data_IF_492008770489
#
_entry.id   IF_492008770489
#
_cell.length_a   1.000
_cell.length_b   1.000
_cell.length_c   1.000
_cell.angle_alpha   90.00
_cell.angle_beta   90.00
_cell.angle_gamma   90.00
#
_symmetry.space_group_name_H-M   'P 1'
#
loop_
_entity.id
_entity.type
_entity.pdbx_description
1 polymer ?
#
# COMPACT_ATOMS: atom_id res chain seq x y z
N UNK A 1 -3.40 -12.38 9.17
CA UNK A 1 -3.89 -11.41 9.43
C UNK A 1 -3.01 -11.80 11.70
N UNK A 2 -2.86 -10.82 12.28
CA UNK A 2 -2.68 -10.41 13.01
C UNK A 2 -3.22 -9.52 13.91
N UNK A 3 -4.34 -9.89 15.25
CA UNK A 3 -4.66 -9.16 15.91
C UNK A 3 -3.37 -8.42 17.04
N UNK A 4 -4.22 -7.43 17.46
CA UNK A 4 -3.06 -6.80 18.81
C UNK A 4 -3.96 -5.59 19.86
N UNK A 5 -3.31 -5.55 20.60
CA UNK A 5 -3.53 -4.19 21.25
C UNK A 5 -2.21 -3.41 21.73
N UNK A 6 -2.80 -2.11 21.24
CA UNK A 6 -0.94 -1.14 21.53
C UNK A 6 -1.61 -0.20 22.05
N UNK A 7 -0.84 -0.07 23.38
CA UNK A 7 -1.63 1.28 24.33
C UNK A 7 -3.02 1.10 24.41
N UNK A 8 -4.14 -0.01 24.64
CA UNK A 8 -4.97 0.03 24.76
C UNK A 8 -5.95 0.22 23.28
N UNK A 9 -5.39 0.69 22.22
CA UNK A 9 -5.76 0.44 20.77
C UNK A 9 -5.45 -0.93 20.59
N UNK A 10 -6.93 -1.33 19.94
CA UNK A 10 -7.15 -2.58 19.00
C UNK A 10 -6.32 -2.32 17.81
N UNK A 11 -5.34 -3.08 17.31
CA UNK A 11 -4.82 -3.04 15.63
C UNK A 11 -4.57 -3.87 15.45
N UNK A 12 -5.17 -4.38 13.69
CA UNK A 12 -4.81 -5.56 12.92
C UNK A 12 -3.90 -5.12 12.02
N UNK A 13 -2.72 -6.02 11.86
CA UNK A 13 -1.60 -6.21 10.99
C UNK A 13 -2.18 -6.68 9.61
N UNK A 14 -1.63 -6.93 8.76
CA UNK A 14 -2.06 -7.36 7.71
C UNK A 14 -1.02 -7.46 6.47
N UNK A 15 -0.54 -8.27 6.57
CA UNK A 15 0.26 -8.12 5.34
C UNK A 15 0.26 -9.30 4.14
N UNK A 16 -0.50 -8.45 2.90
CA UNK A 16 -1.34 -8.75 1.83
C UNK A 16 -0.23 -8.44 0.28
N UNK A 17 0.15 -9.43 -0.53
CA UNK A 17 0.57 -9.48 -1.85
C UNK A 17 -0.66 -9.22 -2.39
N UNK A 18 -0.01 -7.63 -3.75
CA UNK A 18 -1.47 -8.34 -4.80
C UNK A 18 -1.12 -9.23 -5.88
N UNK A 19 -1.89 -9.56 -6.33
CA UNK A 19 -1.48 -10.36 -7.66
C UNK A 19 -0.90 -9.58 -8.05
N UNK A 20 -0.09 -9.90 -9.38
CA UNK A 20 0.64 -9.36 -10.59
C UNK A 20 -0.44 -8.57 -11.43
N UNK A 21 -1.87 -9.03 -11.82
CA UNK A 21 -2.84 -8.74 -12.57
C UNK A 21 -3.79 -7.98 -11.15
N UNK A 22 -4.48 -6.85 -12.34
CA UNK A 22 -5.47 -5.85 -11.96
C UNK A 22 -6.66 -6.97 -11.61
N UNK A 23 -6.80 -7.36 -10.87
CA UNK A 23 -8.18 -8.45 -10.10
C UNK A 23 -8.90 -7.81 -8.96
N UNK A 24 -10.29 -6.70 -9.75
CA UNK A 24 -11.29 -5.91 -9.14
C UNK A 24 -11.74 -6.90 -8.27
N UNK A 25 -12.17 -8.30 -8.43
CA UNK A 25 -12.42 -9.14 -7.73
C UNK A 25 -11.98 -9.38 -6.42
N UNK A 26 -10.27 -9.55 -6.16
CA UNK A 26 -9.56 -9.97 -5.42
C UNK A 26 -9.75 -8.68 -4.45
N UNK A 27 -9.96 -7.66 -4.48
CA UNK A 27 -9.69 -6.24 -4.06
C UNK A 27 -11.41 -6.54 -2.96
N UNK A 28 -12.47 -6.69 -3.89
CA UNK A 28 -13.44 -6.79 -3.27
C UNK A 28 -13.53 -7.99 -1.84
N UNK A 29 -13.19 -8.90 -2.08
CA UNK A 29 -12.83 -9.87 -1.17
C UNK A 29 -11.91 -9.40 0.01
N UNK A 30 -10.91 -9.32 -0.22
CA UNK A 30 -10.01 -8.38 0.70
C UNK A 30 -11.08 -7.52 1.45
N UNK A 31 -11.94 -6.33 0.53
CA UNK A 31 -12.29 -5.50 1.72
C UNK A 31 -13.40 -5.87 2.59
N UNK A 32 -14.19 -6.84 2.05
CA UNK A 32 -15.01 -7.90 2.65
C UNK A 32 -14.85 -8.53 4.14
N UNK A 33 -13.50 -9.15 3.82
CA UNK A 33 -12.62 -10.01 4.80
C UNK A 33 -11.81 -9.05 6.01
N UNK A 34 -11.31 -8.06 5.31
CA UNK A 34 -10.58 -6.71 6.43
C UNK A 34 -12.12 -6.28 7.46
N UNK A 35 -13.35 -5.83 6.61
CA UNK A 35 -14.32 -5.12 7.21
C UNK A 35 -15.15 -6.64 7.91
N UNK A 36 -15.31 -7.84 7.73
CA UNK A 36 -15.91 -8.53 8.78
C UNK A 36 -15.16 -8.84 9.93
N UNK A 37 -13.69 -9.14 9.66
CA UNK A 37 -12.62 -9.92 10.55
C UNK A 37 -11.81 -8.82 11.42
N UNK A 38 -11.30 -7.67 10.61
CA UNK A 38 -10.58 -6.63 11.28
C UNK A 38 -11.08 -6.09 12.51
N UNK A 39 -10.58 -5.09 13.41
CA UNK A 39 -10.49 -4.75 14.53
C UNK A 39 -10.14 -3.42 14.64
N UNK A 40 -10.14 -2.31 14.99
CA UNK A 40 -9.90 -1.31 15.34
C UNK A 40 -8.77 -0.82 14.04
N UNK A 41 -8.06 -0.24 14.28
CA UNK A 41 -6.77 0.55 13.23
C UNK A 41 -6.19 -0.82 12.23
N UNK A 42 -6.55 -0.68 11.00
CA UNK A 42 -5.71 -1.52 10.07
C UNK A 42 -4.62 -1.32 9.97
N UNK A 43 -3.46 -2.03 9.61
CA UNK A 43 -2.15 -1.70 9.08
C UNK A 43 -1.97 -2.40 8.01
N UNK A 44 -1.81 -1.81 6.72
CA UNK A 44 -1.81 -3.02 5.70
C UNK A 44 -0.53 -2.60 4.89
N UNK A 45 0.08 -3.69 4.69
CA UNK A 45 1.02 -3.99 4.05
C UNK A 45 1.41 -4.27 2.69
N UNK A 46 1.02 -3.70 1.97
CA UNK A 46 0.70 -4.08 0.51
C UNK A 46 0.93 -2.90 -0.65
N UNK A 47 0.82 -3.59 -2.05
CA UNK A 47 1.31 -2.65 -3.05
C UNK A 47 0.28 -1.50 -3.46
N UNK A 48 0.50 -0.30 -4.15
CA UNK A 48 -0.83 0.99 -4.17
C UNK A 48 -1.58 0.81 -4.67
N UNK A 49 -1.98 -0.40 -5.52
CA UNK A 49 -3.09 -0.66 -6.17
C UNK A 49 -4.67 -0.83 -5.58
N UNK A 50 -4.33 -1.21 -4.01
CA UNK A 50 -5.44 -1.47 -3.09
C UNK A 50 -5.87 0.04 -2.69
N UNK A 51 -5.28 1.02 -2.22
CA UNK A 51 -5.14 1.56 -1.40
C UNK A 51 -6.18 3.13 -2.14
N UNK A 52 -6.53 3.42 -3.28
CA UNK A 52 -7.36 4.04 -3.81
C UNK A 52 -8.75 3.54 -3.78
N UNK A 53 -8.71 2.40 -3.65
CA UNK A 53 -10.19 1.47 -3.69
C UNK A 53 -10.99 1.18 -2.28
N UNK A 54 -10.13 1.03 -1.48
CA UNK A 54 -10.20 0.82 -0.24
C UNK A 54 -10.31 2.24 1.14
N UNK A 55 -9.88 3.56 0.46
CA UNK A 55 -9.93 4.33 0.78
C UNK A 55 -8.82 4.33 2.02
N UNK A 56 -7.80 3.83 1.86
CA UNK A 56 -6.54 3.76 2.54
C UNK A 56 -5.77 5.09 2.89
N UNK A 57 -5.49 5.27 3.73
CA UNK A 57 -4.34 7.15 4.04
C UNK A 57 -2.62 5.98 4.48
N UNK A 58 -2.06 6.46 3.19
CA UNK A 58 -0.54 6.47 3.19
C UNK A 58 -0.06 7.29 4.33
N UNK A 59 0.31 6.83 4.87
CA UNK A 59 1.12 7.13 6.45
C UNK A 59 2.63 7.72 6.40
N UNK A 60 3.28 7.64 5.57
CA UNK A 60 4.38 7.94 5.01
C UNK A 60 4.37 9.32 4.48
N UNK A 61 3.16 9.09 2.91
CA UNK A 61 3.16 10.74 2.73
C UNK A 61 2.08 11.76 3.76
N UNK A 62 2.11 11.46 4.47
CA UNK A 62 1.44 12.22 5.76
C UNK A 62 2.54 12.86 6.49
N UNK A 63 3.45 12.11 6.76
CA UNK A 63 4.32 12.87 7.54
C UNK A 63 5.69 13.46 6.49
N UNK A 64 5.94 12.79 5.30
CA UNK A 64 6.66 13.31 4.16
C UNK A 64 5.93 14.16 2.99
N UNK A 65 4.87 14.79 3.37
CA UNK A 65 4.28 15.25 1.96
C UNK A 65 5.54 15.83 0.64
N UNK A 66 6.63 16.17 1.23
CA UNK A 66 7.53 16.77 -0.32
C UNK A 66 8.60 16.04 -0.28
N UNK A 67 8.60 15.00 -0.02
CA UNK A 67 9.80 13.92 0.09
C UNK A 67 9.39 12.84 -1.06
N UNK A 68 10.40 12.57 -1.75
CA UNK A 68 10.39 11.75 -3.09
C UNK A 68 11.52 10.55 -2.21
N UNK A 69 11.09 9.21 -2.02
CA UNK A 69 11.41 8.23 -1.75
C UNK A 69 10.82 7.07 -2.95
N UNK A 70 11.82 6.40 -3.01
CA UNK A 70 11.88 5.02 -3.96
C UNK A 70 12.15 3.72 -3.34
N UNK A 71 10.79 2.78 -3.19
CA UNK A 71 11.27 1.54 -2.60
C UNK A 71 12.03 0.29 -3.44
N UNK A 72 11.55 0.99 -5.21
CA UNK A 72 12.43 -0.64 -5.91
C UNK A 72 13.22 0.87 -7.01
N UNK A 73 14.38 0.12 -7.39
CA UNK A 73 15.31 0.07 -8.59
C UNK A 73 15.21 -0.60 -9.76
N UNK A 74 14.40 -0.13 -10.93
CA UNK A 74 14.91 -1.03 -12.14
C UNK A 74 15.68 -0.69 -13.25
N UNK A 75 16.71 -1.42 -13.49
CA UNK A 75 18.06 -1.40 -14.48
C UNK A 75 17.27 -1.61 -15.78
N UNK A 76 17.51 -0.92 -16.67
CA UNK A 76 16.81 -1.24 -18.49
C UNK A 76 17.89 -1.76 -18.12
N UNK A 77 18.27 -2.37 -19.42
CA UNK A 77 18.86 -3.68 -20.05
C UNK A 77 19.58 -2.80 -21.37
N UNK A 78 20.82 -3.06 -21.23
CA UNK A 78 21.88 -2.48 -21.85
C UNK A 78 21.77 -1.68 -22.99
N UNK A 79 22.22 -0.60 -23.13
CA UNK A 79 21.85 0.13 -24.49
C UNK A 79 21.93 1.81 -23.76
N UNK A 80 21.33 2.17 -23.79
CA UNK A 80 20.63 3.25 -22.91
C UNK A 80 21.47 4.25 -21.45
N UNK A 81 21.03 5.71 -21.11
CA UNK A 81 21.46 5.52 -20.17
C UNK A 81 19.87 5.33 -19.40
N UNK A 82 20.62 5.40 -17.85
CA UNK A 82 19.45 4.49 -17.24
C UNK A 82 18.38 5.68 -16.47
N UNK A 83 17.60 5.97 -17.14
CA UNK A 83 16.30 6.26 -16.80
C UNK A 83 15.40 5.56 -15.46
N UNK A 84 16.01 5.69 -14.75
CA UNK A 84 15.15 5.06 -13.36
C UNK A 84 13.95 5.78 -13.41
N UNK A 85 12.68 5.31 -13.81
CA UNK A 85 11.60 6.05 -13.20
C UNK A 85 10.70 4.72 -12.96
N UNK A 86 10.89 4.68 -11.46
CA UNK A 86 9.07 3.89 -10.75
C UNK A 86 8.76 4.96 -9.65
N UNK A 87 7.47 5.61 -9.83
CA UNK A 87 6.91 6.45 -8.85
C UNK A 87 6.62 5.17 -7.67
N UNK A 88 6.35 6.08 -6.32
CA UNK A 88 5.77 5.57 -5.49
C UNK A 88 4.45 6.73 -6.15
N UNK A 89 3.26 6.32 -6.06
CA UNK A 89 2.53 7.20 -7.13
C UNK A 89 2.46 8.56 -6.96
N UNK A 90 2.96 9.41 -7.73
CA UNK A 90 2.57 10.97 -7.96
C UNK A 90 1.53 11.49 -8.14
N UNK A 91 0.49 10.85 -7.06
CA UNK A 91 -0.36 11.39 -6.88
C UNK A 91 0.35 12.81 -5.42
N UNK A 92 0.52 13.74 -6.32
CA UNK A 92 0.42 15.17 -5.40
C UNK A 92 -0.78 15.33 -4.88
N UNK A 93 -1.50 14.94 -3.68
CA UNK A 93 -2.47 15.65 -3.27
C UNK A 93 -2.70 17.04 -3.48
N UNK A 94 -3.29 17.56 -4.30
CA UNK A 94 -3.45 19.11 -4.69
C UNK A 94 -4.79 19.40 -3.83
#
# INVERSE_FOLDING_TARGET
MVKGTIGGTKITLVNLYAPNEDCPNFFKMMASLLGDKAEGTILLVTLHAMMDQMGLVDVWRHLHVREKDYTFIYALKEGHPPLVMVRRSDKCYS
#
